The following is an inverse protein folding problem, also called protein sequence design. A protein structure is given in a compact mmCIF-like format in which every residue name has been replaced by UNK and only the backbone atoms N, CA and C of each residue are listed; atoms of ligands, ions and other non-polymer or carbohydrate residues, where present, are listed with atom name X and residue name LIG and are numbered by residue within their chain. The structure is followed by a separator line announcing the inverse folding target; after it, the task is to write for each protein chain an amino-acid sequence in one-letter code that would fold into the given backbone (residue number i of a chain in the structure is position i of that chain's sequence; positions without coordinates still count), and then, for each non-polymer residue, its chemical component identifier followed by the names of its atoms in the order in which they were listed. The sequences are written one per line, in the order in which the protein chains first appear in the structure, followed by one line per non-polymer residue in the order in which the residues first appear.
data_IF_637287001085
#
_entry.id   IF_637287001085
#
_cell.length_a   1.000
_cell.length_b   1.000
_cell.length_c   1.000
_cell.angle_alpha   90.00
_cell.angle_beta   90.00
_cell.angle_gamma   90.00
#
_symmetry.space_group_name_H-M   'P 1'
#
loop_
_entity.id
_entity.type
_entity.pdbx_description
1 polymer ?
#
# COMPACT_ATOMS: atom_id res chain seq x y z
N UNK A 1 -72.07 30.01 -3.46
CA UNK A 1 -70.45 30.68 -3.55
C UNK A 1 -69.97 30.15 -2.68
N UNK A 2 -69.96 28.79 -2.22
CA UNK A 2 -68.67 28.38 -1.14
C UNK A 2 -67.92 27.31 -1.20
N UNK A 3 -67.47 26.79 -2.19
CA UNK A 3 -67.03 25.25 -2.98
C UNK A 3 -66.03 26.01 -3.40
N UNK A 4 -65.16 27.06 -3.62
CA UNK A 4 -64.13 27.41 -4.69
C UNK A 4 -63.23 27.89 -3.32
N UNK A 5 -63.23 27.99 -2.13
CA UNK A 5 -62.44 28.80 -1.05
C UNK A 5 -61.59 27.32 -0.83
N UNK A 6 -62.26 26.37 0.46
CA UNK A 6 -61.18 25.15 0.47
C UNK A 6 -60.38 24.65 -0.86
N UNK A 7 -60.53 24.63 -1.98
CA UNK A 7 -59.61 24.05 -2.70
C UNK A 7 -58.13 24.51 -3.29
N UNK A 8 -58.55 25.51 -2.41
CA UNK A 8 -57.14 26.77 -2.82
C UNK A 8 -56.43 26.47 -1.34
N UNK A 9 -56.57 26.24 -0.50
CA UNK A 9 -55.92 25.75 0.87
C UNK A 9 -55.66 24.38 0.73
N UNK A 10 -56.02 23.28 0.64
CA UNK A 10 -55.53 21.90 0.45
C UNK A 10 -54.14 21.80 -1.03
N UNK A 11 -54.39 23.19 -1.56
CA UNK A 11 -53.26 22.82 -2.71
C UNK A 11 -51.83 23.53 -1.84
N UNK A 12 -52.08 24.44 -1.09
CA UNK A 12 -51.30 25.34 -0.46
C UNK A 12 -50.26 24.47 0.20
N UNK A 13 -51.14 23.64 1.09
CA UNK A 13 -50.78 22.87 2.16
C UNK A 13 -49.77 21.57 1.57
N UNK A 14 -50.33 21.02 0.50
CA UNK A 14 -49.48 19.58 -0.32
C UNK A 14 -48.25 20.13 -0.58
N UNK A 15 -48.12 21.96 -1.49
CA UNK A 15 -46.51 22.38 -2.16
C UNK A 15 -45.75 22.56 -1.05
N UNK A 16 -46.48 22.76 -0.22
CA UNK A 16 -45.41 23.16 1.33
C UNK A 16 -45.28 22.01 1.87
N UNK A 17 -45.58 20.75 2.02
CA UNK A 17 -45.02 19.57 2.45
C UNK A 17 -44.31 18.76 1.59
N UNK A 18 -44.11 18.47 0.01
CA UNK A 18 -43.80 18.03 -0.68
C UNK A 18 -41.98 18.94 -1.11
N UNK A 19 -41.86 20.39 -0.73
CA UNK A 19 -41.04 21.36 -0.74
C UNK A 19 -40.13 20.55 0.89
N UNK A 20 -40.75 20.53 1.80
CA UNK A 20 -39.70 20.63 3.05
C UNK A 20 -39.41 19.19 3.11
N UNK A 21 -39.89 18.07 2.35
CA UNK A 21 -39.33 16.82 2.28
C UNK A 21 -38.20 16.76 1.42
N UNK A 22 -38.04 17.38 0.18
CA UNK A 22 -37.14 17.64 -0.66
C UNK A 22 -35.74 18.76 -0.36
N UNK A 23 -36.28 19.39 0.68
CA UNK A 23 -34.88 20.53 1.69
C UNK A 23 -34.45 19.37 2.61
N UNK A 24 -34.73 18.09 3.27
CA UNK A 24 -34.99 17.64 4.01
C UNK A 24 -33.79 15.96 3.69
N UNK A 25 -33.98 15.51 2.35
CA UNK A 25 -33.41 14.65 1.60
C UNK A 25 -31.44 14.99 1.21
N UNK A 26 -31.81 16.41 1.14
CA UNK A 26 -30.66 17.69 0.92
C UNK A 26 -29.73 17.65 1.94
N UNK A 27 -29.75 16.76 3.80
CA UNK A 27 -29.00 17.72 4.45
C UNK A 27 -28.26 15.98 4.46
N UNK A 28 -28.33 14.92 3.81
CA UNK A 28 -27.97 13.49 4.54
C UNK A 28 -26.24 14.08 3.91
N UNK A 29 -25.36 13.97 4.86
CA UNK A 29 -23.78 13.73 4.85
C UNK A 29 -23.30 12.94 3.83
N UNK A 30 -22.68 13.21 2.81
CA UNK A 30 -22.31 11.97 2.20
C UNK A 30 -20.96 11.18 2.70
N UNK A 31 -20.72 10.15 2.84
CA UNK A 31 -19.76 9.99 3.36
C UNK A 31 -18.43 9.03 2.69
N UNK A 32 -18.66 9.37 1.29
CA UNK A 32 -17.31 8.97 0.25
C UNK A 32 -17.35 7.59 0.31
N UNK A 33 -17.97 6.73 0.39
CA UNK A 33 -17.85 5.25 0.24
C UNK A 33 -16.76 4.89 -0.43
N UNK A 34 -17.38 5.24 -2.10
CA UNK A 34 -16.22 4.80 -3.20
C UNK A 34 -15.01 5.34 -2.92
N UNK A 35 -14.93 6.51 -2.99
CA UNK A 35 -13.52 7.43 -2.78
C UNK A 35 -12.89 6.69 -1.71
N UNK A 36 -13.33 6.22 -0.23
CA UNK A 36 -12.52 5.76 0.87
C UNK A 36 -12.23 4.35 0.12
N UNK A 37 -12.95 3.27 -0.81
CA UNK A 37 -12.75 2.27 -1.19
C UNK A 37 -11.19 2.46 -1.67
N UNK A 38 -11.40 2.99 -2.95
CA UNK A 38 -10.25 3.15 -3.97
C UNK A 38 -9.32 3.63 -3.53
N UNK A 39 -9.33 4.33 -2.43
CA UNK A 39 -7.81 5.08 -1.24
C UNK A 39 -7.42 3.87 -1.16
N UNK A 40 -8.14 3.17 -0.21
CA UNK A 40 -7.82 1.79 0.59
C UNK A 40 -7.31 0.99 -0.61
N UNK A 41 -7.96 0.70 -1.69
CA UNK A 41 -7.40 -0.22 -2.51
C UNK A 41 -5.76 0.05 -3.22
N UNK A 42 -5.62 1.98 -3.25
CA UNK A 42 -4.09 2.01 -3.75
C UNK A 42 -3.38 1.81 -2.60
N UNK A 43 -3.82 1.72 -1.14
CA UNK A 43 -2.98 1.79 -0.52
C UNK A 43 -2.31 0.21 -0.38
N UNK A 44 -3.40 -0.58 -0.61
CA UNK A 44 -3.16 -2.24 -0.63
C UNK A 44 -2.09 -2.38 -1.50
N UNK A 45 -2.05 -1.39 -2.74
CA UNK A 45 -0.94 -2.14 -4.03
C UNK A 45 0.46 -1.31 -3.50
N UNK A 46 0.19 -0.11 -2.90
CA UNK A 46 1.90 0.22 -2.28
C UNK A 46 2.41 -0.63 -1.15
N UNK A 47 1.45 -1.15 -0.20
CA UNK A 47 1.95 -1.58 0.97
C UNK A 47 2.79 -3.29 0.24
N UNK A 48 1.62 -3.91 -0.74
CA UNK A 48 2.45 -4.99 -1.75
C UNK A 48 3.24 -4.66 -2.32
N UNK A 49 3.92 -3.56 -2.87
CA UNK A 49 4.49 -3.09 -3.70
C UNK A 49 6.36 -2.99 -2.62
N UNK A 50 6.12 -2.61 -1.63
CA UNK A 50 7.14 -2.96 -0.35
C UNK A 50 7.26 -4.26 -0.35
N UNK A 51 6.49 -5.00 0.48
CA UNK A 51 6.35 -6.53 0.59
C UNK A 51 7.08 -7.19 -0.26
N UNK A 52 6.78 -7.38 -1.74
CA UNK A 52 7.14 -7.94 -2.82
C UNK A 52 9.13 -6.98 -2.95
N UNK A 53 8.90 -6.15 -3.03
CA UNK A 53 10.47 -4.99 -3.43
C UNK A 53 11.38 -5.43 -2.07
N UNK A 54 10.70 -6.07 -0.69
CA UNK A 54 12.03 -6.32 0.37
C UNK A 54 12.04 -7.74 -0.16
N UNK A 55 10.99 -8.84 -0.29
CA UNK A 55 11.15 -9.91 -0.81
C UNK A 55 12.07 -10.29 -1.87
N UNK A 56 11.93 -9.17 -2.88
CA UNK A 56 12.69 -9.81 -3.80
C UNK A 56 14.31 -9.11 -3.74
N UNK A 57 14.52 -7.84 -3.12
CA UNK A 57 15.94 -7.49 -2.91
C UNK A 57 16.52 -8.40 -1.68
N UNK A 58 15.61 -9.58 -0.74
CA UNK A 58 16.18 -10.26 -0.11
C UNK A 58 16.98 -11.42 -0.39
N UNK A 59 16.21 -11.80 -1.61
CA UNK A 59 16.17 -13.16 -2.73
C UNK A 59 17.13 -12.89 -3.51
N UNK A 60 17.59 -11.55 -4.38
CA UNK A 60 18.78 -11.04 -4.93
C UNK A 60 20.34 -11.24 -4.58
N UNK A 61 19.86 -10.84 -3.20
CA UNK A 61 21.10 -10.51 -1.90
C UNK A 61 21.65 -11.69 -1.72
N UNK A 62 20.70 -13.06 -1.41
CA UNK A 62 21.04 -14.46 -1.23
C UNK A 62 21.45 -14.64 -2.44
N UNK A 63 20.96 -15.00 -3.64
CA UNK A 63 21.50 -15.49 -4.92
C UNK A 63 23.01 -14.87 -5.09
N UNK A 64 23.34 -13.51 -5.13
CA UNK A 64 24.31 -12.97 -5.33
C UNK A 64 25.70 -13.59 -4.77
N UNK A 65 25.19 -13.70 -3.07
CA UNK A 65 26.27 -14.44 -2.40
C UNK A 65 26.91 -15.93 -2.55
N UNK A 66 25.46 -16.68 -3.36
CA UNK A 66 25.77 -18.00 -3.54
C UNK A 66 26.42 -17.56 -4.78
N UNK A 67 26.32 -16.92 -5.65
CA UNK A 67 27.19 -17.04 -6.38
C UNK A 67 28.69 -16.57 -6.50
N UNK A 68 28.80 -15.67 -5.37
CA UNK A 68 30.21 -15.22 -5.33
C UNK A 68 30.86 -16.51 -4.24
N UNK A 69 30.11 -17.52 -3.64
CA UNK A 69 30.53 -18.37 -2.83
C UNK A 69 31.00 -19.89 -4.08
N UNK A 70 30.08 -19.99 -4.68
CA UNK A 70 30.52 -20.90 -6.04
C UNK A 70 31.74 -20.64 -6.98
N UNK A 71 31.88 -19.48 -7.53
CA UNK A 71 33.00 -18.84 -7.87
C UNK A 71 33.82 -18.47 -7.13
N UNK A 72 34.05 -18.11 -5.81
CA UNK A 72 35.25 -18.57 -4.78
C UNK A 72 35.67 -20.29 -4.72
N UNK A 73 34.63 -21.02 -4.88
CA UNK A 73 34.98 -22.45 -4.73
C UNK A 73 34.83 -22.45 -3.00
N UNK A 74 34.49 -21.59 -2.48
CA UNK A 74 34.43 -21.41 -0.76
C UNK A 74 34.38 -22.67 -0.03
N UNK A 75 34.77 -23.16 0.91
CA UNK A 75 34.73 -24.62 1.79
C UNK A 75 33.25 -23.84 2.56
N UNK A 76 32.56 -24.51 2.54
CA UNK A 76 30.50 -24.30 3.34
C UNK A 76 30.87 -25.18 4.48
N UNK A 77 29.88 -24.48 5.34
CA UNK A 77 29.70 -24.94 6.84
C UNK A 77 28.06 -24.77 7.10
N UNK A 78 27.40 -25.56 8.12
CA UNK A 78 26.20 -25.14 8.76
C UNK A 78 26.80 -24.01 9.64
N UNK A 79 25.75 -23.07 9.94
CA UNK A 79 25.93 -22.35 11.13
C UNK A 79 25.53 -22.84 12.21
N UNK A 80 26.55 -22.75 13.71
CA UNK A 80 27.11 -23.87 14.58
C UNK A 80 24.88 -23.62 15.53
N UNK A 81 24.23 -24.78 15.58
CA UNK A 81 22.62 -25.16 16.21
C UNK A 81 21.99 -25.55 15.07
N UNK A 82 22.22 -25.50 13.51
CA UNK A 82 21.42 -26.17 12.26
C UNK A 82 21.49 -27.91 12.91
N UNK A 83 22.23 -28.31 13.05
CA UNK A 83 22.26 -29.54 13.80
C UNK A 83 21.28 -30.04 14.86
N UNK A 84 21.64 -28.87 15.95
CA UNK A 84 21.07 -29.40 17.14
C UNK A 84 19.45 -29.34 17.45
N UNK A 85 19.14 -30.77 17.41
CA UNK A 85 17.96 -31.49 17.97
C UNK A 85 18.08 -30.53 19.33
N UNK A 86 16.70 -29.41 19.34
CA UNK A 86 16.24 -29.34 20.73
C UNK A 86 15.72 -30.71 21.55
N UNK A 87 16.93 -30.93 22.77
CA UNK A 87 16.08 -31.81 23.69
C UNK A 87 14.53 -32.24 24.13
N UNK A 88 13.97 -31.39 23.74
CA UNK A 88 12.67 -31.23 23.97
C UNK A 88 11.89 -31.66 22.31
N UNK A 89 12.82 -32.42 21.57
CA UNK A 89 12.01 -33.06 19.87
C UNK A 89 11.77 -32.12 19.44
N UNK A 90 11.97 -30.64 19.32
CA UNK A 90 10.90 -29.65 18.91
C UNK A 90 11.86 -29.20 17.65
N UNK A 91 11.87 -28.96 15.86
CA UNK A 91 12.35 -28.63 15.27
C UNK A 91 13.41 -27.68 15.37
N UNK A 92 14.45 -27.51 15.35
CA UNK A 92 15.47 -26.47 15.30
C UNK A 92 14.38 -25.13 15.00
N UNK A 93 14.68 -23.70 15.20
CA UNK A 93 13.96 -22.83 14.30
C UNK A 93 14.76 -22.41 13.21
N UNK A 94 14.63 -23.25 11.76
CA UNK A 94 14.54 -22.72 10.18
C UNK A 94 15.28 -21.35 10.58
N UNK A 95 14.49 -20.31 10.90
CA UNK A 95 14.85 -19.25 11.02
C UNK A 95 16.58 -18.81 10.91
N UNK A 96 17.23 -19.60 11.95
CA UNK A 96 18.47 -19.10 12.37
C UNK A 96 19.59 -20.01 11.20
N UNK A 97 19.46 -21.37 10.56
CA UNK A 97 20.31 -21.86 9.82
C UNK A 97 20.44 -21.06 8.51
N UNK A 98 21.78 -21.18 8.54
CA UNK A 98 22.53 -20.63 7.23
C UNK A 98 23.46 -21.35 6.85
N UNK A 99 23.94 -21.26 5.52
CA UNK A 99 25.17 -21.91 5.03
C UNK A 99 26.12 -20.60 5.14
N UNK A 100 27.43 -21.17 5.68
CA UNK A 100 28.57 -19.94 5.76
C UNK A 100 29.28 -20.94 5.44
N UNK A 101 30.84 -19.21 5.20
CA UNK A 101 31.94 -19.77 4.83
C UNK A 101 32.71 -20.98 6.12
N UNK A 102 33.52 -21.97 6.21
CA UNK A 102 34.20 -23.29 7.36
C UNK A 102 34.26 -22.15 8.08
N UNK A 103 34.71 -21.39 8.13
CA UNK A 103 35.53 -20.85 9.76
C UNK A 103 34.66 -19.65 9.84
N UNK A 104 33.67 -19.38 9.20
CA UNK A 104 32.37 -18.34 9.64
C UNK A 104 31.48 -18.64 10.72
N UNK A 105 31.45 -17.95 11.91
CA UNK A 105 30.80 -18.27 13.01
C UNK A 105 29.34 -17.58 12.96
N UNK A 106 29.20 -16.95 11.89
CA UNK A 106 28.48 -16.12 12.17
C UNK A 106 27.63 -15.63 10.72
N UNK A 107 26.48 -15.83 10.06
CA UNK A 107 25.33 -15.33 9.27
C UNK A 107 26.13 -13.87 8.50
N UNK A 108 26.53 -13.64 7.28
CA UNK A 108 26.48 -12.35 7.14
C UNK A 108 25.46 -10.86 7.27
N UNK A 109 25.89 -10.19 7.58
CA UNK A 109 25.22 -9.45 8.30
C UNK A 109 24.19 -8.41 7.32
N UNK A 110 23.17 -8.80 7.35
CA UNK A 110 21.94 -8.26 6.45
C UNK A 110 22.25 -6.41 5.80
N UNK A 111 22.47 -6.27 4.96
CA UNK A 111 22.89 -4.60 3.90
C UNK A 111 21.75 -3.85 4.47
N UNK A 112 22.45 -2.64 4.50
CA UNK A 112 21.83 -1.22 4.73
C UNK A 112 19.94 -1.23 4.02
N UNK A 113 19.89 -1.49 2.72
CA UNK A 113 19.02 -1.81 2.30
C UNK A 113 18.29 -2.59 2.83
N UNK A 114 18.04 -3.65 3.47
CA UNK A 114 17.52 -4.72 3.92
C UNK A 114 16.80 -4.25 5.12
N UNK A 115 17.94 -3.45 6.13
CA UNK A 115 17.65 -3.59 7.40
C UNK A 115 16.94 -2.02 7.36
N UNK A 116 17.10 -0.69 6.14
CA UNK A 116 15.91 0.54 5.97
C UNK A 116 14.62 -0.72 5.78
N UNK A 117 14.43 -1.07 4.38
CA UNK A 117 13.07 -1.69 4.32
C UNK A 117 12.25 -2.56 5.70
N UNK A 118 13.35 -3.57 6.28
CA UNK A 118 12.85 -4.15 7.30
C UNK A 118 12.35 -3.12 8.40
N UNK A 119 12.59 -1.68 8.92
CA UNK A 119 12.59 -0.93 9.62
C UNK A 119 11.20 -0.36 9.74
N UNK A 120 10.71 -0.04 8.15
CA UNK A 120 9.65 0.99 7.75
C UNK A 120 8.42 0.02 7.89
N UNK A 121 8.74 -1.38 7.65
CA UNK A 121 7.43 -2.65 7.25
C UNK A 121 6.07 -2.60 8.37
N UNK A 122 6.81 -2.22 9.79
CA UNK A 122 5.99 -1.83 10.79
C UNK A 122 4.73 -0.25 10.11
N UNK A 123 5.40 0.93 9.41
CA UNK A 123 4.45 1.59 8.76
C UNK A 123 3.63 1.35 7.79
N UNK A 124 4.19 0.75 7.06
CA UNK A 124 3.23 0.32 6.06
C UNK A 124 2.33 -0.83 6.91
N UNK A 125 2.70 -1.32 7.57
CA UNK A 125 1.48 -2.21 8.35
C UNK A 125 0.26 -1.52 9.05
N UNK A 126 0.61 -0.34 9.50
CA UNK A 126 -0.16 0.97 10.51
C UNK A 126 -0.98 1.06 9.23
N UNK A 127 -0.64 1.76 8.12
CA UNK A 127 -0.99 2.59 6.88
C UNK A 127 -2.29 1.33 6.67
N UNK A 128 -1.74 0.43 5.84
CA UNK A 128 -3.01 -1.01 5.68
C UNK A 128 -3.83 -1.15 6.39
N UNK A 129 -3.58 -1.04 7.40
CA UNK A 129 -4.47 -1.11 8.82
C UNK A 129 -5.60 0.17 9.13
N UNK A 130 -5.09 1.60 8.78
CA UNK A 130 -6.02 2.40 9.01
C UNK A 130 -6.76 2.72 7.25
N UNK A 131 -6.48 2.27 6.84
CA UNK A 131 -6.86 2.42 5.34
C UNK A 131 -8.34 1.68 5.29
N UNK A 132 -8.05 -0.15 5.67
CA UNK A 132 -9.15 -1.10 6.00
C UNK A 132 -9.72 -0.39 6.73
N UNK A 133 -9.36 0.57 7.98
CA UNK A 133 -10.59 0.62 9.15
C UNK A 133 -11.48 1.86 8.47
N UNK A 134 -11.10 2.90 7.68
CA UNK A 134 -11.89 3.44 6.91
C UNK A 134 -12.70 3.00 6.18
N UNK A 135 -12.39 1.77 5.56
CA UNK A 135 -13.43 0.69 4.93
C UNK A 135 -14.61 0.29 5.67
N UNK A 136 -14.14 0.21 6.64
CA UNK A 136 -15.44 -0.75 7.67
C UNK A 136 -16.26 0.13 8.41
N UNK A 137 -15.64 1.32 8.27
CA UNK A 137 -16.23 2.60 8.57
C UNK A 137 -17.36 2.85 7.74
N UNK A 138 -16.87 3.33 6.57
CA UNK A 138 -17.73 3.43 5.66
C UNK A 138 -18.99 2.62 4.97
N UNK A 139 -18.67 1.60 5.62
CA UNK A 139 -19.39 0.14 5.14
C UNK A 139 -20.37 -0.54 6.35
N UNK A 140 -20.08 -0.14 7.59
CA UNK A 140 -20.48 -0.49 8.91
C UNK A 140 -22.45 -1.00 8.59
N UNK A 141 -23.01 -2.01 8.48
CA UNK A 141 -24.56 -2.14 8.15
C UNK A 141 -25.45 -1.47 9.61
N UNK A 142 -24.92 -1.80 10.56
CA UNK A 142 -25.48 -1.30 11.62
C UNK A 142 -24.58 -0.02 12.75
N UNK A 143 -25.20 0.36 13.64
CA UNK A 143 -24.87 1.07 14.96
C UNK A 143 -24.45 -0.09 15.57
N UNK A 144 -23.82 -1.63 16.04
CA UNK A 144 -22.98 -2.02 16.56
C UNK A 144 -21.40 -2.25 15.69
N UNK A 145 -21.96 -2.79 14.28
CA UNK A 145 -20.75 -2.61 13.44
C UNK A 145 -19.94 -1.57 13.14
N UNK A 146 -21.05 -0.36 13.66
CA UNK A 146 -20.14 1.11 13.43
C UNK A 146 -19.23 1.62 14.72
N UNK A 147 -19.83 1.08 16.09
CA UNK A 147 -19.24 1.48 16.98
C UNK A 147 -17.58 0.32 16.97
N UNK A 148 -18.28 -0.63 16.72
CA UNK A 148 -16.64 -1.58 16.43
C UNK A 148 -15.60 -0.71 15.60
N UNK A 149 -16.33 -0.49 14.27
CA UNK A 149 -15.17 -0.32 13.13
C UNK A 149 -14.99 1.04 13.73
N UNK A 150 -15.42 2.16 14.43
CA UNK A 150 -15.26 3.44 14.83
C UNK A 150 -13.69 3.44 16.13
N UNK A 151 -14.05 2.65 16.89
CA UNK A 151 -12.88 2.10 17.82
C UNK A 151 -11.77 1.80 17.15
N UNK A 152 -11.85 0.56 15.94
CA UNK A 152 -10.61 0.35 14.74
C UNK A 152 -10.13 1.29 14.43
N UNK A 153 -10.69 1.97 13.88
CA UNK A 153 -10.24 3.34 12.98
C UNK A 153 -9.64 4.63 13.93
N UNK A 154 -10.07 4.45 15.39
CA UNK A 154 -9.15 5.36 16.03
C UNK A 154 -7.80 4.38 16.58
N UNK A 155 -8.05 3.18 16.74
CA UNK A 155 -6.87 2.57 17.19
C UNK A 155 -5.57 2.40 15.96
N UNK A 156 -5.97 2.11 14.94
CA UNK A 156 -5.11 2.18 13.61
C UNK A 156 -5.10 3.53 13.40
N UNK A 157 -5.68 4.55 13.36
CA UNK A 157 -5.24 6.44 13.40
C UNK A 157 -4.00 6.44 14.03
N UNK A 158 -4.49 5.97 15.26
CA UNK A 158 -3.09 6.24 16.92
C UNK A 158 -1.78 5.20 16.62
N UNK A 159 -2.45 3.70 15.86
CA UNK A 159 -0.90 3.20 15.81
C UNK A 159 -0.17 3.76 14.41
N UNK A 160 -0.80 4.27 13.51
CA UNK A 160 -0.42 5.19 11.99
C UNK A 160 0.34 5.95 12.63
N UNK A 161 -0.23 7.48 13.25
CA UNK A 161 0.72 8.25 13.68
C UNK A 161 1.76 7.98 14.95
N UNK A 162 1.73 7.06 15.67
CA UNK A 162 2.86 6.47 16.36
C UNK A 162 3.82 6.02 15.91
N UNK A 163 3.80 5.02 14.73
CA UNK A 163 4.83 4.54 13.83
C UNK A 163 5.43 6.20 12.74
N UNK A 164 4.44 6.86 12.60
CA UNK A 164 5.07 8.14 11.96
C UNK A 164 6.13 8.73 12.83
N UNK A 165 5.83 9.25 14.38
CA UNK A 165 6.52 9.99 15.06
C UNK A 165 7.71 9.39 15.34
N UNK A 166 7.80 7.71 15.14
CA UNK A 166 9.27 7.28 15.60
C UNK A 166 10.12 7.12 14.46
N UNK A 167 9.60 7.87 13.31
CA UNK A 167 10.46 7.90 11.73
C UNK A 167 10.47 9.36 11.96
N UNK A 168 9.84 10.37 12.24
CA UNK A 168 9.99 11.47 12.70
C UNK A 168 9.69 12.52 13.73
N UNK A 169 10.74 12.41 14.98
CA UNK A 169 10.79 12.52 15.72
C UNK A 169 10.45 14.09 15.97
N UNK A 170 10.58 14.98 15.44
CA UNK A 170 10.70 16.33 15.22
C UNK A 170 8.97 16.70 14.20
N UNK A 171 8.44 15.66 14.38
CA UNK A 171 6.99 16.12 13.65
C UNK A 171 6.20 16.54 14.70
N UNK A 172 4.87 17.57 14.48
CA UNK A 172 4.27 17.97 15.65
C UNK A 172 3.33 17.15 16.01
N UNK A 173 3.33 16.64 17.38
CA UNK A 173 2.56 15.60 17.88
C UNK A 173 1.21 15.70 17.44
N UNK A 174 0.75 14.97 16.88
CA UNK A 174 -0.71 14.33 16.41
C UNK A 174 -1.12 14.19 17.70
N UNK A 175 -1.98 15.26 18.29
CA UNK A 175 -2.67 14.85 19.30
C UNK A 175 -4.08 14.34 18.56
N UNK A 176 -3.89 12.76 18.98
CA UNK A 176 -5.29 12.16 18.47
C UNK A 176 -6.23 12.56 19.58
N UNK A 177 -7.30 12.92 19.12
CA UNK A 177 -8.37 13.21 20.01
C UNK A 177 -8.79 11.67 20.36
N UNK A 178 -8.74 11.43 21.34
CA UNK A 178 -9.53 10.41 22.06
C UNK A 178 -11.01 10.74 22.29
N UNK A 179 -11.63 11.63 21.84
CA UNK A 179 -12.71 12.01 21.98
C UNK A 179 -13.93 11.26 21.38
N UNK A 180 -12.91 10.64 20.38
CA UNK A 180 -14.01 9.73 19.15
C UNK A 180 -15.19 9.09 20.19
N UNK A 181 -14.98 7.92 21.28
CA UNK A 181 -15.34 7.09 22.02
C UNK A 181 -16.64 7.92 22.32
N UNK A 182 -16.84 9.44 22.85
CA UNK A 182 -17.57 10.04 23.58
C UNK A 182 -18.86 10.54 22.83
N UNK A 183 -18.67 10.91 21.47
CA UNK A 183 -19.90 10.92 20.27
C UNK A 183 -20.34 9.68 20.17
N UNK A 184 -20.31 8.64 20.28
CA UNK A 184 -21.14 7.63 20.62
C UNK A 184 -22.51 7.65 21.15
N UNK A 185 -21.76 8.15 23.08
CA UNK A 185 -22.70 8.18 24.16
C UNK A 185 -23.95 8.91 24.04
N UNK A 186 -23.96 10.45 23.38
CA UNK A 186 -25.26 10.66 23.07
C UNK A 186 -26.47 9.93 22.20
N UNK A 187 -27.01 9.66 22.91
CA UNK A 187 -28.78 9.21 22.75
C UNK A 187 -29.47 10.01 21.74
N UNK A 188 -28.72 10.14 20.39
CA UNK A 188 -29.80 10.86 19.74
C UNK A 188 -29.58 9.99 18.50
N UNK A 189 -30.83 9.62 17.94
CA UNK A 189 -31.42 8.51 16.74
C UNK A 189 -31.07 9.45 15.21
N UNK A 190 -29.57 9.39 15.24
CA UNK A 190 -29.15 10.07 13.83
C UNK A 190 -29.39 8.97 13.01
N UNK A 191 -29.42 9.27 11.72
CA UNK A 191 -29.41 8.06 10.47
C UNK A 191 -27.90 7.48 10.67
N UNK A 192 -27.51 6.46 10.69
CA UNK A 192 -26.50 5.76 10.75
C UNK A 192 -25.44 6.45 10.03
N UNK A 193 -25.45 7.15 8.42
CA UNK A 193 -24.87 7.74 7.78
C UNK A 193 -24.48 8.95 8.38
N UNK A 194 -25.11 9.76 9.27
CA UNK A 194 -24.79 10.87 10.11
C UNK A 194 -23.97 10.33 11.05
N UNK A 195 -23.66 8.82 11.58
CA UNK A 195 -22.72 8.68 12.48
C UNK A 195 -21.44 8.43 11.69
N UNK A 196 -21.73 7.76 10.59
CA UNK A 196 -20.41 7.41 9.68
C UNK A 196 -19.62 8.76 9.54
N UNK A 197 -20.17 9.65 8.83
CA UNK A 197 -19.93 10.81 8.43
C UNK A 197 -18.94 11.50 9.69
N UNK A 198 -20.06 11.76 11.12
CA UNK A 198 -19.09 12.08 12.23
C UNK A 198 -18.02 11.61 12.51
N UNK A 199 -17.91 10.20 12.31
CA UNK A 199 -16.37 9.38 13.10
C UNK A 199 -15.43 9.95 12.11
N UNK A 200 -15.70 9.85 10.75
CA UNK A 200 -14.81 9.70 9.57
C UNK A 200 -14.48 11.57 9.53
N UNK A 201 -15.49 12.81 10.10
CA UNK A 201 -14.90 13.77 10.32
C UNK A 201 -14.16 14.34 11.11
N UNK A 202 -14.49 13.59 12.41
CA UNK A 202 -13.30 13.72 13.07
C UNK A 202 -11.75 13.14 13.09
N UNK A 203 -11.87 11.68 12.84
CA UNK A 203 -10.55 11.57 12.32
C UNK A 203 -9.70 11.53 11.55
N UNK A 204 -10.16 11.26 10.27
CA UNK A 204 -9.43 11.67 9.07
C UNK A 204 -8.97 12.94 8.49
N UNK A 205 -9.05 14.24 9.03
CA UNK A 205 -8.53 15.54 9.09
C UNK A 205 -7.40 15.31 10.48
N UNK A 206 -7.62 15.03 11.54
CA UNK A 206 -6.73 14.39 12.31
C UNK A 206 -5.24 13.94 12.14
N UNK A 207 -5.73 12.49 11.44
CA UNK A 207 -4.67 11.97 10.51
C UNK A 207 -3.71 12.92 9.29
N UNK A 208 -4.38 13.43 8.85
CA UNK A 208 -3.62 14.09 7.13
C UNK A 208 -2.66 14.77 7.96
N UNK A 209 -1.56 15.21 8.98
CA UNK A 209 -0.54 15.89 8.83
C UNK A 209 0.49 14.48 9.11
N UNK A 210 -0.05 13.30 9.66
CA UNK A 210 0.83 12.16 9.57
C UNK A 210 0.81 11.10 8.40
N UNK A 211 -0.33 11.85 7.13
CA UNK A 211 0.08 11.06 6.30
C UNK A 211 0.95 11.84 5.21
N UNK A 212 0.67 13.40 5.33
CA UNK A 212 1.79 14.08 4.16
C UNK A 212 3.50 13.73 5.36
N UNK A 213 3.66 13.11 5.98
CA UNK A 213 4.81 13.33 6.83
C UNK A 213 4.92 11.74 6.09
N UNK A 214 4.43 10.88 5.96
CA UNK A 214 4.27 9.67 6.02
C UNK A 214 4.89 9.31 4.07
N UNK A 215 4.09 10.26 3.11
CA UNK A 215 3.91 10.58 1.88
C UNK A 215 6.08 10.32 1.30
N UNK A 216 6.82 11.26 2.25
CA UNK A 216 8.36 11.11 2.43
C UNK A 216 8.90 9.79 1.93
N UNK A 217 8.25 9.17 3.43
CA UNK A 217 8.65 7.94 3.61
C UNK A 217 8.49 6.54 2.36
N UNK A 218 7.31 6.75 2.39
CA UNK A 218 6.89 5.85 1.17
C UNK A 218 7.46 6.58 -0.33
N UNK A 219 7.62 7.58 -0.92
CA UNK A 219 8.70 7.92 -2.13
C UNK A 219 9.72 7.31 -1.97
N UNK A 220 10.73 7.66 -0.62
CA UNK A 220 12.11 7.08 -0.91
C UNK A 220 11.87 5.42 -0.91
N UNK A 221 11.42 4.88 -0.08
CA UNK A 221 11.16 3.32 -0.27
C UNK A 221 10.48 2.89 -1.72
N UNK A 222 9.54 3.37 -2.03
CA UNK A 222 9.70 3.04 -3.22
C UNK A 222 10.92 3.29 -4.82
N UNK A 223 11.06 4.50 -4.59
CA UNK A 223 12.62 4.40 -5.37
C UNK A 223 13.31 3.76 -5.28
N UNK A 224 14.14 3.56 -3.44
CA UNK A 224 15.05 2.69 -3.89
C UNK A 224 14.64 1.05 -4.24
N UNK A 225 13.57 0.68 -3.78
CA UNK A 225 12.87 -0.71 -4.65
C UNK A 225 12.88 -0.99 -5.98
N UNK A 226 12.46 0.54 -6.48
CA UNK A 226 13.01 1.08 -8.27
C UNK A 226 14.12 1.10 -8.62
N UNK A 227 14.93 1.38 -8.06
CA UNK A 227 16.22 1.59 -8.29
C UNK A 227 17.04 0.33 -8.33
N UNK A 228 16.98 -0.69 -7.39
CA UNK A 228 17.56 -2.18 -7.11
C UNK A 228 16.98 -2.63 -8.13
N UNK A 229 15.65 -2.77 -8.69
CA UNK A 229 15.19 -3.26 -9.66
C UNK A 229 15.47 -2.92 -10.55
N UNK A 230 15.64 -1.75 -11.52
CA UNK A 230 16.12 -1.14 -12.75
C UNK A 230 17.61 -1.66 -13.04
N UNK A 231 18.67 -2.12 -11.74
CA UNK A 231 20.26 -2.33 -12.19
C UNK A 231 19.69 -3.49 -12.24
N UNK A 232 19.21 -4.30 -11.25
CA UNK A 232 19.16 -6.11 -11.44
C UNK A 232 18.45 -6.47 -13.01
N UNK A 233 17.74 -5.83 -13.48
CA UNK A 233 16.75 -6.00 -14.79
C UNK A 233 17.74 -5.24 -16.05
N UNK A 234 18.71 -4.54 -15.54
CA UNK A 234 19.67 -3.97 -16.66
C UNK A 234 20.92 -4.94 -16.84
N UNK A 235 21.40 -5.69 -15.79
CA UNK A 235 22.48 -6.83 -15.77
C UNK A 235 21.70 -7.95 -16.12
N UNK A 236 20.54 -9.02 -15.83
CA UNK A 236 19.96 -9.21 -17.16
C UNK A 236 19.45 -9.23 -17.98
N UNK A 237 18.93 -8.01 -18.93
CA UNK A 237 19.22 -7.44 -20.33
C UNK A 237 20.99 -7.46 -20.86
N UNK A 238 21.79 -7.24 -19.90
CA UNK A 238 22.99 -7.67 -20.87
C UNK A 238 23.42 -8.77 -21.36
N UNK A 239 23.10 -9.58 -19.68
CA UNK A 239 23.54 -10.86 -20.06
C UNK A 239 22.59 -11.82 -20.85
N UNK A 240 21.48 -11.35 -21.59
CA UNK A 240 20.72 -12.20 -22.11
C UNK A 240 20.69 -11.32 -23.56
N UNK A 241 21.33 -10.59 -23.98
CA UNK A 241 21.74 -9.84 -25.10
C UNK A 241 22.86 -10.76 -25.69
N UNK A 242 24.20 -10.80 -24.53
CA UNK A 242 25.46 -11.63 -24.98
C UNK A 242 25.15 -12.37 -26.24
N UNK A 243 24.85 -13.33 -25.82
CA UNK A 243 24.34 -14.69 -27.24
C UNK A 243 24.50 -14.10 -28.32
N UNK A 244 23.33 -12.87 -28.68
CA UNK A 244 23.11 -12.14 -29.80
C UNK A 244 24.67 -11.44 -30.30
N UNK A 245 25.25 -11.37 -29.77
CA UNK A 245 26.71 -10.63 -29.88
C UNK A 245 27.99 -11.45 -29.77
N UNK A 246 27.53 -12.31 -29.61
CA UNK A 246 28.96 -13.03 -29.93
C UNK A 246 28.81 -13.98 -31.04
N UNK A 247 30.16 -14.23 -31.92
CA UNK A 247 30.52 -14.92 -33.70
C UNK A 247 29.53 -16.07 -33.51
N UNK A 248 29.42 -16.70 -32.17
CA UNK A 248 28.07 -17.93 -32.53
C UNK A 248 26.66 -17.97 -32.11
N UNK A 249 26.70 -16.69 -32.50
CA UNK A 249 25.38 -16.24 -32.83
C UNK A 249 24.68 -17.48 -34.29
N UNK A 250 25.54 -17.42 -35.02
CA UNK A 250 25.09 -18.16 -36.30
C UNK A 250 25.05 -20.04 -36.10
N UNK A 251 25.59 -20.64 -34.99
CA UNK A 251 25.39 -21.73 -34.17
C UNK A 251 24.29 -21.79 -34.14
N UNK A 252 23.29 -20.86 -33.33
CA UNK A 252 21.78 -20.70 -32.56
C UNK A 252 20.96 -21.92 -34.19
N UNK A 253 20.17 -22.55 -33.66
CA UNK A 253 19.30 -22.65 -34.42
C UNK A 253 18.21 -21.75 -34.55
N UNK A 254 17.17 -21.39 -35.67
CA UNK A 254 16.01 -20.54 -36.21
C UNK A 254 15.49 -20.83 -34.92
N UNK A 255 14.80 -22.04 -34.21
CA UNK A 255 13.92 -22.03 -32.79
C UNK A 255 14.29 -21.22 -31.91
N UNK A 256 15.75 -21.68 -31.40
CA UNK A 256 16.35 -21.20 -30.22
C UNK A 256 16.40 -19.74 -30.32
N UNK A 257 17.24 -19.07 -31.56
CA UNK A 257 16.87 -17.87 -31.73
C UNK A 257 15.76 -17.02 -31.21
N UNK A 258 14.18 -17.62 -32.23
CA UNK A 258 13.36 -16.40 -32.09
C UNK A 258 13.01 -16.84 -30.51
N UNK A 259 13.21 -17.91 -29.93
CA UNK A 259 12.62 -18.37 -28.13
C UNK A 259 13.35 -17.52 -27.57
N UNK A 260 14.82 -17.06 -27.54
CA UNK A 260 15.67 -16.17 -26.91
C UNK A 260 15.63 -14.95 -27.18
N UNK A 261 15.37 -14.39 -28.30
CA UNK A 261 14.65 -12.93 -28.74
C UNK A 261 13.32 -12.32 -27.69
N UNK A 262 12.40 -13.54 -28.07
CA UNK A 262 11.41 -13.43 -27.81
C UNK A 262 11.33 -13.21 -25.78
N UNK A 263 11.98 -13.89 -25.17
CA UNK A 263 12.33 -13.41 -24.10
C UNK A 263 13.04 -12.21 -23.49
N UNK A 264 14.23 -12.03 -24.89
CA UNK A 264 14.16 -10.70 -24.49
C UNK A 264 13.56 -9.44 -24.49
N UNK A 265 12.65 -9.49 -25.54
CA UNK A 265 11.99 -8.21 -25.98
C UNK A 265 10.74 -8.53 -24.67
N UNK A 266 10.55 -9.58 -23.96
CA UNK A 266 9.89 -9.47 -22.69
C UNK A 266 10.39 -8.61 -21.42
N UNK A 267 11.58 -9.33 -21.54
CA UNK A 267 12.34 -8.68 -20.06
C UNK A 267 12.98 -6.95 -20.64
N UNK A 268 12.74 -6.35 -21.86
CA UNK A 268 12.70 -4.83 -22.31
C UNK A 268 11.69 -4.42 -21.97
N UNK A 269 10.30 -4.89 -21.93
CA UNK A 269 8.80 -4.50 -21.92
C UNK A 269 9.17 -4.04 -20.23
N UNK A 270 9.46 -5.20 -19.41
CA UNK A 270 9.44 -5.25 -18.27
C UNK A 270 10.35 -4.13 -17.57
N UNK A 271 11.70 -3.95 -18.01
CA UNK A 271 12.40 -2.80 -18.15
C UNK A 271 12.04 -1.38 -18.39
N UNK A 272 11.52 -1.48 -19.10
CA UNK A 272 10.62 0.41 -19.72
C UNK A 272 9.41 0.37 -18.67
N UNK A 273 8.86 -0.66 -18.44
CA UNK A 273 7.66 -0.62 -17.21
C UNK A 273 7.95 0.07 -15.56
N UNK A 274 9.18 -0.67 -15.60
CA UNK A 274 9.84 -0.26 -14.19
C UNK A 274 10.11 1.50 -13.84
N UNK A 275 11.26 1.51 -15.59
CA UNK A 275 11.83 3.04 -15.49
C UNK A 275 10.52 3.79 -15.56
N UNK A 276 9.24 3.56 -16.07
CA UNK A 276 8.06 4.78 -16.38
C UNK A 276 7.18 4.89 -14.97
N UNK A 277 7.59 4.21 -14.12
CA UNK A 277 6.65 3.88 -12.65
C UNK A 277 7.51 5.45 -12.17
N UNK A 278 6.49 6.26 -11.32
CA UNK A 278 7.19 7.33 -10.51
C UNK A 278 7.20 7.13 -9.07
N UNK A 279 7.72 7.09 -8.55
CA UNK A 279 7.84 6.93 -6.75
C UNK A 279 7.40 8.11 -6.41
N UNK A 280 7.49 9.61 -6.77
CA UNK A 280 7.43 10.94 -6.60
C UNK A 280 6.07 11.16 -6.09
N UNK A 281 5.57 10.64 -7.84
CA UNK A 281 4.21 10.65 -8.35
C UNK A 281 3.27 10.00 -7.65
N UNK A 282 3.48 8.78 -7.27
CA UNK A 282 2.79 7.96 -6.40
C UNK A 282 2.44 9.03 -5.32
N UNK A 283 3.47 9.24 -4.58
CA UNK A 283 3.51 9.23 -2.87
C UNK A 283 2.79 10.92 -2.98
N UNK A 284 3.10 11.78 -3.65
CA UNK A 284 1.91 13.10 -4.04
C UNK A 284 0.93 12.53 -4.60
N UNK A 285 0.54 11.53 -5.09
CA UNK A 285 -1.19 11.62 -5.44
C UNK A 285 -1.49 10.98 -4.08
N UNK A 286 -1.17 10.08 -3.21
CA UNK A 286 -1.11 9.45 -2.15
C UNK A 286 -1.84 10.55 -1.07
N UNK A 287 -0.99 11.47 -0.79
CA UNK A 287 -1.33 13.01 0.51
C UNK A 287 -1.87 13.72 -0.10
N UNK A 288 -2.16 13.91 -1.67
CA UNK A 288 -4.10 14.62 -2.43
C UNK A 288 -4.56 14.14 -2.16
N UNK A 289 -4.60 12.72 -2.67
CA UNK A 289 -5.63 12.00 -2.39
C UNK A 289 -6.59 11.94 -0.97
N UNK A 290 -5.84 11.65 0.17
CA UNK A 290 -6.24 11.83 1.31
C UNK A 290 -6.46 13.39 1.93
N UNK A 291 -5.82 14.12 1.52
CA UNK A 291 -5.63 15.40 1.89
C UNK A 291 -7.03 15.79 0.95
N UNK A 292 -7.85 15.86 0.64
CA UNK A 292 -8.59 16.13 -0.17
C UNK A 292 -10.07 15.59 0.00
N UNK A 293 -9.95 13.95 1.17
CA UNK A 293 -10.83 13.58 1.16
C UNK A 293 -10.92 14.43 2.86
N UNK A 294 -9.42 14.51 3.92
CA UNK A 294 -10.13 15.31 4.80
C UNK A 294 -10.88 16.88 5.09
N UNK A 295 -10.47 17.28 3.96
CA UNK A 295 -10.95 18.31 3.37
C UNK A 295 -12.28 18.83 3.23
N UNK A 296 -12.83 17.86 2.12
CA UNK A 296 -14.17 17.56 2.11
C UNK A 296 -15.19 17.02 3.43
N UNK A 297 -14.87 15.94 4.02
CA UNK A 297 -14.86 15.56 5.28
C UNK A 297 -15.47 16.98 6.04
N UNK A 298 -13.95 17.91 6.60
CA UNK A 298 -14.24 19.19 7.13
C UNK A 298 -15.29 20.16 6.53
N UNK A 299 -15.13 20.34 5.34
CA UNK A 299 -16.24 21.10 5.04
C UNK A 299 -17.83 21.06 4.65
N UNK A 300 -18.04 19.38 4.93
CA UNK A 300 -19.34 19.05 3.72
C UNK A 300 -19.53 19.30 2.84
N UNK A 301 -18.21 19.42 2.01
CA UNK A 301 -18.45 20.06 0.57
C UNK A 301 -19.36 18.85 0.09
N UNK A 302 -20.34 18.68 -0.50
CA UNK A 302 -20.40 17.28 -1.40
C UNK A 302 -19.75 17.35 -3.24
N UNK A 303 -18.51 17.89 -3.00
CA UNK A 303 -17.65 18.20 -4.37
C UNK A 303 -17.11 16.74 -4.24
N UNK A 304 -17.61 15.90 -4.81
CA UNK A 304 -16.81 14.37 -5.29
C UNK A 304 -16.04 14.18 -6.25
N UNK A 305 -16.28 15.18 -7.45
CA UNK A 305 -15.57 14.99 -8.61
C UNK A 305 -14.06 15.21 -8.14
N UNK A 306 -13.88 16.28 -7.30
CA UNK A 306 -12.35 16.22 -6.94
C UNK A 306 -11.65 15.21 -6.48
N UNK A 307 -12.17 14.86 -5.42
CA UNK A 307 -12.04 13.89 -4.57
C UNK A 307 -11.77 12.62 -5.66
N UNK A 308 -13.07 12.40 -6.08
CA UNK A 308 -12.71 11.05 -7.10
C UNK A 308 -11.42 11.07 -8.31
N UNK A 309 -11.14 12.39 -8.89
CA UNK A 309 -10.30 12.25 -9.65
C UNK A 309 -8.87 12.04 -8.86
N UNK A 310 -8.52 12.90 -7.69
CA UNK A 310 -7.11 12.55 -6.81
C UNK A 310 -7.06 11.25 -6.19
N UNK A 311 -8.10 10.41 -6.01
CA UNK A 311 -8.11 8.68 -5.20
C UNK A 311 -8.14 7.91 -7.04
N UNK A 312 -8.79 8.24 -7.83
CA UNK A 312 -8.59 7.45 -9.12
C UNK A 312 -6.69 7.73 -9.69
N UNK A 313 -6.34 8.54 -9.63
CA UNK A 313 -5.32 9.13 -10.25
C UNK A 313 -4.48 8.18 -9.24
N UNK A 314 -4.12 8.09 -7.86
CA UNK A 314 -3.40 7.66 -7.08
C UNK A 314 -3.76 6.11 -6.86
N UNK A 315 -4.93 5.42 -7.20
CA UNK A 315 -5.35 4.19 -6.90
C UNK A 315 -4.76 3.76 -8.61
N UNK A 316 -4.37 4.14 -9.79
CA UNK A 316 -4.19 3.78 -10.98
C UNK A 316 -2.30 3.65 -10.76
N UNK A 317 -1.83 4.87 -10.34
CA UNK A 317 -0.82 5.39 -10.15
C UNK A 317 0.22 3.87 -9.35
N UNK A 318 -0.39 3.96 -8.28
CA UNK A 318 0.08 2.73 -7.02
C UNK A 318 -0.03 1.13 -8.30
N UNK A 319 -1.24 1.05 -9.05
CA UNK A 319 -1.75 0.04 -9.43
C UNK A 319 -0.61 -0.50 -10.68
N UNK A 320 -0.40 0.77 -11.27
CA UNK A 320 1.15 0.49 -12.12
C UNK A 320 2.23 -0.01 -11.59
N UNK A 321 2.83 0.78 -10.19
CA UNK A 321 3.76 0.39 -9.82
C UNK A 321 3.89 -0.61 -9.44
N UNK A 322 3.01 -1.66 -8.97
CA UNK A 322 2.42 -2.93 -8.38
C UNK A 322 2.37 -3.98 -9.16
N UNK A 323 2.58 -3.38 -10.71
CA UNK A 323 2.35 -4.54 -12.15
C UNK A 323 4.17 -4.63 -12.03
N UNK A 324 4.42 -3.08 -12.26
CA UNK A 324 5.89 -2.92 -12.41
C UNK A 324 6.94 -3.73 -11.39
N UNK A 325 6.76 -4.20 -10.16
CA UNK A 325 7.56 -4.83 -9.68
C UNK A 325 7.02 -6.31 -9.24
N UNK A 326 6.22 -6.80 -9.54
CA UNK A 326 5.60 -7.89 -9.84
C UNK A 326 5.97 -8.63 -11.21
N UNK A 327 6.15 -7.87 -11.85
CA UNK A 327 6.87 -8.00 -13.33
C UNK A 327 8.08 -8.42 -12.96
N UNK A 328 8.95 -7.63 -12.07
CA UNK A 328 10.50 -7.58 -12.23
C UNK A 328 10.60 -8.58 -11.36
N UNK A 329 9.85 -9.16 -10.31
CA UNK A 329 9.89 -10.18 -9.44
C UNK A 329 9.92 -11.00 -10.30
N UNK A 330 9.04 -11.32 -11.08
CA UNK A 330 8.52 -12.77 -12.41
C UNK A 330 9.57 -12.78 -12.98
N UNK A 331 10.03 -11.85 -14.00
CA UNK A 331 11.45 -11.91 -14.57
C UNK A 331 12.92 -12.20 -14.11
N UNK A 332 13.10 -12.08 -12.91
CA UNK A 332 14.51 -12.60 -12.23
C UNK A 332 14.19 -14.15 -11.28
N UNK A 333 12.98 -13.96 -11.37
CA UNK A 333 12.71 -15.25 -10.52
C UNK A 333 12.81 -16.72 -11.58
N UNK A 334 12.61 -16.67 -12.56
CA UNK A 334 13.15 -17.71 -14.04
C UNK A 334 14.06 -18.12 -14.12
N UNK A 335 15.15 -17.41 -14.19
CA UNK A 335 16.94 -17.87 -14.17
C UNK A 335 17.12 -19.01 -13.10
N UNK A 336 16.32 -19.05 -12.22
CA UNK A 336 17.04 -20.23 -11.48
C UNK A 336 16.48 -21.47 -11.45
N UNK A 337 15.53 -21.73 -12.83
CA UNK A 337 15.17 -23.14 -13.19
C UNK A 337 15.84 -23.70 -14.34
N UNK A 338 16.40 -22.82 -15.23
CA UNK A 338 17.12 -23.21 -16.21
C UNK A 338 18.99 -23.72 -16.26
N UNK A 339 19.43 -24.30 -15.26
CA UNK A 339 20.51 -24.77 -15.54
C UNK A 339 20.84 -26.37 -14.98
#
# INVERSE_FOLDING_TARGET
MSRFAEWSLIKRNLVSTTLAIVLLSACSPYVYKPEITSFANGIDAIVSVHQTGEQTIATQIAQQQQAAHVAAKDHLDLLPGCDAVDPSGNPPRLADCAVVKFDDKLAPPPTQVQVHLANDGPLFSALKAYAAALVAVSNAADDATLAQATQGLTSAAGGLAGAVAKLAPTAPGIALVTSAGGLLSQGVSLYLDSRRYAALHTIVPAIDPAIITLGKTVEADLRLIRAHQIVQLQKDLHADVAPFQADSVGTLTESDYQAKFTALQTKVAVFNQARAADPEEIANAMVDAHHRLAAALQNNSGQIVPILTAVTSFSTAADQMKAAVDAAAGATGTVAATK
#
